data_IF_269034832961
#
_entry.id   IF_269034832961
#
_cell.length_a   1.000
_cell.length_b   1.000
_cell.length_c   1.000
_cell.angle_alpha   90.00
_cell.angle_beta   90.00
_cell.angle_gamma   90.00
#
_symmetry.space_group_name_H-M   'P 1'
#
loop_
_entity.id
_entity.type
_entity.pdbx_description
1 polymer ?
#
# COMPACT_ATOMS: atom_id res chain seq x y z
N UNK A 1 -34.77 44.18 32.85
CA UNK A 1 -33.90 43.31 32.02
C UNK A 1 -33.59 42.00 32.73
N UNK A 2 -33.84 41.34 31.78
CA UNK A 2 -33.06 39.64 31.84
C UNK A 2 -34.07 39.02 30.20
N UNK A 3 -33.65 37.95 30.31
CA UNK A 3 -32.30 37.48 29.34
C UNK A 3 -32.36 37.07 28.18
N UNK A 4 -31.87 36.82 26.95
CA UNK A 4 -31.85 35.52 26.13
C UNK A 4 -30.17 35.38 25.70
N UNK A 5 -29.74 33.58 26.05
CA UNK A 5 -29.75 32.74 25.37
C UNK A 5 -29.71 32.24 23.82
N UNK A 6 -28.95 31.29 23.93
CA UNK A 6 -28.23 30.70 22.28
C UNK A 6 -27.06 31.37 21.76
N UNK A 7 -26.42 30.30 21.18
CA UNK A 7 -25.66 28.86 21.32
C UNK A 7 -24.89 28.43 20.86
N UNK A 8 -24.47 27.15 21.08
CA UNK A 8 -23.06 27.07 21.59
C UNK A 8 -23.08 26.08 19.28
N UNK A 9 -22.48 26.79 18.86
CA UNK A 9 -21.75 26.12 17.33
C UNK A 9 -21.53 24.93 17.54
N UNK A 10 -21.79 23.56 17.51
CA UNK A 10 -21.51 22.48 17.73
C UNK A 10 -20.63 22.55 15.95
N UNK A 11 -19.61 22.51 15.48
CA UNK A 11 -19.40 22.60 14.35
C UNK A 11 -19.13 20.77 13.74
N UNK A 12 -20.59 20.70 12.73
CA UNK A 12 -20.54 19.48 12.26
C UNK A 12 -19.35 18.65 11.69
N UNK A 13 -19.10 17.06 11.95
CA UNK A 13 -18.24 16.68 11.37
C UNK A 13 -18.55 16.60 10.17
N UNK A 14 -16.64 16.83 9.57
CA UNK A 14 -16.64 17.11 8.16
C UNK A 14 -15.86 15.29 7.94
N UNK A 15 -16.70 14.85 7.50
CA UNK A 15 -16.07 13.32 6.87
C UNK A 15 -15.30 13.67 5.52
N UNK A 16 -14.13 13.83 6.03
CA UNK A 16 -12.86 14.06 4.98
C UNK A 16 -12.39 12.76 4.65
N UNK A 17 -13.26 11.94 3.67
CA UNK A 17 -12.92 10.81 2.68
C UNK A 17 -11.51 11.32 2.38
N UNK A 18 -10.14 10.95 3.20
CA UNK A 18 -9.06 11.66 2.73
C UNK A 18 -8.96 10.04 1.99
N UNK A 19 -7.54 9.85 0.77
CA UNK A 19 -7.40 8.49 0.11
C UNK A 19 -6.31 7.92 1.17
N UNK A 20 -6.91 6.80 1.58
CA UNK A 20 -6.11 5.70 2.18
C UNK A 20 -4.77 5.47 1.69
N UNK A 21 -3.87 6.06 1.61
CA UNK A 21 -2.47 5.74 1.94
C UNK A 21 -2.34 4.90 3.17
N UNK A 22 -1.90 3.91 3.11
CA UNK A 22 -1.22 2.99 4.60
C UNK A 22 -0.28 2.72 4.63
N UNK A 23 0.58 3.54 3.79
CA UNK A 23 1.75 3.42 4.26
C UNK A 23 2.57 4.93 4.91
N UNK A 24 3.87 4.99 4.71
CA UNK A 24 4.20 6.40 5.51
C UNK A 24 3.61 7.58 5.39
N UNK A 25 2.65 7.98 3.96
CA UNK A 25 1.71 9.08 4.45
C UNK A 25 0.57 9.50 5.22
N UNK A 26 0.57 8.88 6.54
CA UNK A 26 -0.41 9.10 7.55
C UNK A 26 0.41 10.00 8.51
N UNK A 27 -0.87 10.78 8.98
CA UNK A 27 -0.11 12.26 9.90
C UNK A 27 -0.03 13.24 9.55
N UNK A 28 -0.11 14.50 10.46
CA UNK A 28 0.07 15.95 9.96
C UNK A 28 1.07 16.40 9.42
N UNK A 29 2.20 15.71 9.24
CA UNK A 29 3.39 16.18 8.34
C UNK A 29 2.94 16.03 6.73
N UNK A 30 2.58 15.01 6.57
CA UNK A 30 2.05 14.29 4.87
C UNK A 30 1.22 15.13 5.05
N UNK A 31 -0.07 15.91 5.62
CA UNK A 31 -1.00 16.64 5.31
C UNK A 31 -0.62 18.11 4.88
N UNK A 32 0.49 18.55 6.04
CA UNK A 32 0.93 19.75 5.58
C UNK A 32 1.41 20.47 5.01
N UNK A 33 2.51 19.18 4.21
CA UNK A 33 3.11 18.88 2.94
C UNK A 33 2.78 18.34 1.74
N UNK A 34 1.31 18.05 1.52
CA UNK A 34 0.62 18.01 0.63
C UNK A 34 0.82 18.21 -0.71
N UNK A 35 0.96 17.76 -1.69
CA UNK A 35 1.76 18.64 -3.12
C UNK A 35 2.95 18.88 -2.94
N UNK A 36 3.62 18.90 -1.93
CA UNK A 36 4.78 19.32 -1.79
C UNK A 36 6.02 17.86 -2.57
N UNK A 37 6.79 18.51 -3.36
CA UNK A 37 8.02 17.39 -3.72
C UNK A 37 9.27 17.65 -3.44
N UNK A 38 10.09 16.33 -3.76
CA UNK A 38 11.44 16.77 -2.77
C UNK A 38 12.14 16.05 -1.89
N UNK A 39 13.45 15.77 -1.50
CA UNK A 39 14.04 15.04 -0.31
C UNK A 39 13.51 16.07 0.97
N UNK A 40 13.99 17.52 0.87
CA UNK A 40 13.16 18.53 1.42
C UNK A 40 11.94 18.25 2.53
N UNK A 41 10.96 18.24 1.56
CA UNK A 41 9.46 18.01 2.17
C UNK A 41 9.08 16.88 2.47
N UNK A 42 9.85 15.61 1.97
CA UNK A 42 9.61 14.58 2.63
C UNK A 42 10.28 14.44 4.07
N UNK A 43 11.64 15.18 4.00
CA UNK A 43 12.25 14.76 5.39
C UNK A 43 11.68 15.16 6.42
N UNK A 44 10.72 16.93 6.18
CA UNK A 44 10.48 17.85 7.55
C UNK A 44 8.99 17.14 7.71
N UNK A 45 8.33 16.83 6.34
CA UNK A 45 7.10 15.85 6.66
C UNK A 45 7.20 14.44 7.45
N UNK A 46 8.45 13.76 7.11
CA UNK A 46 8.58 12.66 8.35
C UNK A 46 8.92 12.94 9.84
N UNK A 47 9.50 14.57 9.94
CA UNK A 47 10.71 14.72 11.19
C UNK A 47 8.94 14.77 11.86
N UNK A 48 7.90 15.85 11.40
CA UNK A 48 6.82 16.20 11.46
C UNK A 48 5.77 15.41 12.17
N UNK A 49 5.59 14.19 11.49
CA UNK A 49 5.06 13.07 11.66
C UNK A 49 5.89 12.24 12.61
N UNK A 50 7.19 11.90 12.97
CA UNK A 50 8.04 11.81 13.75
C UNK A 50 7.56 11.97 15.17
N UNK A 51 7.80 13.50 15.45
CA UNK A 51 7.39 14.48 16.78
C UNK A 51 6.30 14.30 17.54
N UNK A 52 6.42 14.22 18.72
CA UNK A 52 5.63 13.89 19.41
C UNK A 52 3.94 12.87 19.85
N UNK A 53 4.55 12.04 19.01
CA UNK A 53 3.66 10.90 18.99
C UNK A 53 2.72 10.79 17.69
N UNK A 54 2.37 11.92 17.54
CA UNK A 54 1.52 12.57 16.47
C UNK A 54 0.75 11.46 15.66
N UNK A 55 1.74 10.53 15.09
CA UNK A 55 1.27 9.35 14.37
C UNK A 55 0.20 8.37 14.96
N UNK A 56 1.46 8.31 16.56
CA UNK A 56 0.19 7.22 17.10
C UNK A 56 -0.85 7.70 17.81
N UNK A 57 -0.95 9.12 17.81
CA UNK A 57 -2.09 9.57 18.14
C UNK A 57 -3.21 9.39 17.09
N UNK A 58 -2.94 9.80 15.80
CA UNK A 58 -3.67 10.08 14.78
C UNK A 58 -4.30 8.29 14.75
N UNK A 59 -3.43 7.24 14.82
CA UNK A 59 -3.63 6.06 14.87
C UNK A 59 -5.06 5.57 15.99
N UNK A 60 -4.80 5.57 16.80
CA UNK A 60 -5.52 5.36 18.34
C UNK A 60 -6.65 6.40 18.13
N UNK A 61 -6.72 7.82 17.54
CA UNK A 61 -8.25 8.55 17.63
C UNK A 61 -8.84 8.55 16.59
N UNK A 62 -8.36 7.46 15.49
CA UNK A 62 -8.77 7.75 14.19
C UNK A 62 -8.62 8.57 13.29
N UNK A 63 -7.23 9.55 13.50
CA UNK A 63 -7.72 11.06 12.74
C UNK A 63 -6.47 11.17 12.26
N UNK A 64 -6.16 12.30 11.37
CA UNK A 64 -5.00 12.84 10.83
C UNK A 64 -4.89 11.79 9.43
N UNK A 65 -6.10 11.50 9.31
CA UNK A 65 -5.79 10.74 7.86
C UNK A 65 -5.08 9.00 7.73
N UNK A 66 -4.80 8.27 9.37
CA UNK A 66 -4.12 7.19 9.79
C UNK A 66 -5.42 6.38 9.68
N UNK A 67 -5.54 5.88 8.92
CA UNK A 67 -6.67 4.59 8.77
C UNK A 67 -5.95 2.84 9.16
N UNK A 68 -5.98 2.41 10.36
CA UNK A 68 -5.15 1.40 11.32
C UNK A 68 -6.32 -0.33 11.14
N UNK A 69 -7.65 -0.18 10.29
CA UNK A 69 -8.86 -1.56 9.82
C UNK A 69 -8.04 -2.02 8.95
N UNK A 70 -6.79 -1.47 8.27
CA UNK A 70 -5.90 -2.33 7.08
C UNK A 70 -4.88 -2.78 7.62
N UNK A 71 -4.51 -3.95 7.02
CA UNK A 71 -3.51 -4.92 7.60
C UNK A 71 -2.11 -4.35 6.97
N UNK A 72 -0.94 -4.23 8.30
CA UNK A 72 0.17 -3.71 7.92
C UNK A 72 0.69 -4.99 7.12
N UNK A 73 0.78 -4.82 5.66
CA UNK A 73 1.44 -5.30 4.79
C UNK A 73 2.92 -5.29 4.26
N UNK A 74 4.17 -5.42 5.08
CA UNK A 74 4.80 -5.31 4.31
C UNK A 74 5.29 -6.46 3.16
N UNK A 75 5.50 -6.03 2.37
CA UNK A 75 5.67 -6.87 1.32
C UNK A 75 7.42 -7.11 0.99
N UNK A 76 8.11 -7.49 1.61
CA UNK A 76 9.38 -8.00 1.38
C UNK A 76 9.70 -8.02 0.09
N UNK A 77 8.55 -8.77 -1.09
CA UNK A 77 8.73 -8.95 -2.02
C UNK A 77 8.78 -8.06 -3.20
N UNK A 78 8.87 -6.72 -2.57
CA UNK A 78 9.39 -5.74 -3.57
C UNK A 78 10.97 -5.21 -3.61
N UNK A 79 11.69 -5.89 -2.76
CA UNK A 79 13.22 -6.49 -2.71
C UNK A 79 13.73 -7.19 -3.35
N UNK A 80 12.61 -8.61 -3.31
CA UNK A 80 12.90 -9.52 -4.13
C UNK A 80 12.87 -9.50 -5.65
N UNK A 81 11.82 -8.96 -6.36
CA UNK A 81 11.41 -8.45 -7.88
C UNK A 81 12.44 -7.43 -7.83
N UNK A 82 12.65 -6.61 -7.07
CA UNK A 82 13.57 -5.34 -7.67
C UNK A 82 14.92 -5.91 -7.95
N UNK A 83 15.75 -6.85 -7.46
CA UNK A 83 17.04 -7.73 -7.77
C UNK A 83 16.32 -8.86 -8.72
N UNK A 84 15.40 -9.22 -8.97
CA UNK A 84 15.44 -10.37 -10.10
C UNK A 84 14.01 -9.88 -11.14
N UNK A 85 14.10 -8.99 -11.62
CA UNK A 85 13.33 -8.43 -12.52
C UNK A 85 13.40 -9.23 -14.03
N UNK A 86 14.47 -9.01 -14.61
CA UNK A 86 14.68 -9.96 -16.02
C UNK A 86 14.47 -11.38 -15.49
N UNK A 87 14.98 -12.36 -14.29
CA UNK A 87 14.54 -13.59 -14.03
C UNK A 87 13.24 -13.79 -13.63
N UNK A 88 12.29 -12.88 -13.18
CA UNK A 88 11.38 -13.26 -12.91
C UNK A 88 10.18 -13.04 -14.01
N UNK A 89 10.25 -12.43 -14.92
CA UNK A 89 10.28 -11.98 -16.26
C UNK A 89 10.02 -13.22 -16.79
N UNK A 90 11.51 -13.65 -17.38
CA UNK A 90 11.40 -15.12 -17.77
C UNK A 90 10.84 -16.29 -17.37
N UNK A 91 10.58 -16.53 -15.57
CA UNK A 91 9.89 -17.11 -15.07
C UNK A 91 8.08 -17.05 -14.75
N UNK A 92 8.17 -15.97 -15.15
CA UNK A 92 6.29 -15.57 -14.81
C UNK A 92 6.09 -15.95 -16.80
N UNK A 93 6.81 -15.53 -17.64
CA UNK A 93 6.30 -16.04 -19.39
C UNK A 93 6.34 -18.00 -19.04
N UNK A 94 7.09 -18.19 -18.84
CA UNK A 94 7.20 -19.70 -18.50
C UNK A 94 6.18 -20.46 -17.69
N UNK A 95 5.66 -19.75 -16.93
CA UNK A 95 4.89 -19.88 -16.02
C UNK A 95 5.40 -20.82 -14.52
N UNK A 96 6.25 -20.86 -14.20
CA UNK A 96 6.98 -21.73 -13.56
C UNK A 96 8.46 -20.88 -13.35
N UNK A 97 9.09 -21.35 -11.88
CA UNK A 97 10.60 -20.84 -12.00
C UNK A 97 10.51 -20.58 -10.60
N UNK A 98 12.23 -20.43 -10.54
CA UNK A 98 12.32 -20.42 -8.84
C UNK A 98 12.30 -19.42 -8.25
N UNK A 99 12.43 -17.96 -9.14
CA UNK A 99 12.20 -16.46 -8.59
C UNK A 99 10.45 -16.53 -8.63
N UNK A 100 10.02 -16.79 -9.59
CA UNK A 100 7.87 -16.86 -9.18
C UNK A 100 8.29 -17.64 -8.11
N UNK A 101 8.29 -18.79 -7.56
CA UNK A 101 8.18 -19.40 -6.12
C UNK A 101 8.25 -18.75 -5.34
N UNK A 102 9.66 -17.83 -5.62
CA UNK A 102 10.73 -17.19 -3.92
C UNK A 102 9.45 -16.25 -3.30
N UNK A 103 8.70 -15.34 -5.04
CA UNK A 103 8.06 -14.20 -5.00
C UNK A 103 6.60 -14.84 -3.56
N UNK A 104 6.35 -16.12 -4.58
CA UNK A 104 5.38 -16.75 -3.78
C UNK A 104 5.30 -16.94 -2.28
N UNK A 105 6.46 -17.38 -2.18
CA UNK A 105 6.74 -17.48 -0.62
C UNK A 105 6.97 -16.42 0.40
N UNK A 106 7.34 -15.61 -0.19
CA UNK A 106 7.58 -13.79 0.15
C UNK A 106 6.39 -13.06 0.57
N UNK A 107 5.46 -13.48 -0.37
CA UNK A 107 4.04 -13.37 -0.33
C UNK A 107 3.50 -13.87 0.75
N UNK A 108 3.55 -15.17 1.40
CA UNK A 108 3.25 -15.90 2.02
C UNK A 108 2.18 -16.96 1.49
N UNK A 109 2.29 -17.37 0.40
CA UNK A 109 1.47 -17.56 -0.73
C UNK A 109 1.51 -19.36 0.06
N UNK A 110 0.29 -20.21 0.45
CA UNK A 110 0.48 -21.40 0.78
C UNK A 110 0.25 -21.93 0.07
N UNK A 111 1.67 -23.56 0.13
CA UNK A 111 1.87 -24.20 -1.16
C UNK A 111 0.63 -24.72 -2.15
N UNK A 112 -0.20 -25.12 -1.24
CA UNK A 112 -1.64 -25.15 -2.34
C UNK A 112 -2.26 -24.37 -3.26
N UNK A 113 -1.63 -23.17 -3.02
CA UNK A 113 -2.46 -21.67 -3.71
C UNK A 113 -1.30 -21.53 -4.68
N UNK A 114 -0.06 -21.84 -4.60
CA UNK A 114 1.10 -21.73 -5.01
C UNK A 114 1.16 -22.15 -6.96
N UNK A 115 -0.17 -23.06 -7.37
CA UNK A 115 0.22 -23.11 -8.61
C UNK A 115 -0.94 -22.41 -9.01
N UNK A 116 -1.85 -21.82 -8.38
CA UNK A 116 -2.97 -20.74 -9.11
C UNK A 116 -2.31 -19.66 -8.87
N UNK A 117 -1.39 -19.24 -8.21
CA UNK A 117 -0.70 -17.77 -8.56
C UNK A 117 -0.25 -18.12 -9.51
N UNK A 118 1.03 -18.94 -9.74
CA UNK A 118 2.09 -19.04 -10.98
C UNK A 118 1.20 -18.71 -12.37
N UNK A 119 -0.01 -19.82 -12.57
CA UNK A 119 -0.98 -19.46 -13.35
C UNK A 119 -1.73 -17.72 -13.64
N UNK A 120 -2.07 -17.54 -12.92
CA UNK A 120 -2.60 -16.25 -12.84
C UNK A 120 -1.39 -15.03 -13.19
N UNK A 121 -0.41 -15.09 -12.43
CA UNK A 121 0.52 -14.25 -12.97
C UNK A 121 1.06 -14.46 -14.49
N UNK A 122 1.55 -16.05 -15.16
CA UNK A 122 1.52 -16.61 -16.37
C UNK A 122 0.54 -15.82 -17.54
N UNK A 123 -0.92 -16.26 -17.18
CA UNK A 123 -1.71 -15.53 -17.92
C UNK A 123 -2.25 -14.44 -18.19
N UNK A 124 -1.20 -13.35 -17.21
CA UNK A 124 -1.35 -12.15 -17.33
C UNK A 124 -0.08 -11.58 -17.32
N UNK A 125 0.71 -12.17 -17.86
CA UNK A 125 1.99 -11.89 -18.23
C UNK A 125 2.22 -10.09 -18.64
N UNK A 126 1.53 -10.14 -19.75
CA UNK A 126 1.25 -8.70 -20.67
C UNK A 126 1.08 -7.57 -20.02
N UNK A 127 -0.33 -7.86 -18.74
CA UNK A 127 -0.54 -7.27 -17.90
C UNK A 127 0.60 -6.45 -16.72
N UNK A 128 1.74 -7.50 -16.51
CA UNK A 128 2.89 -7.44 -15.45
C UNK A 128 3.96 -6.83 -15.77
N UNK A 129 4.10 -7.07 -17.27
CA UNK A 129 5.27 -6.09 -18.49
C UNK A 129 4.97 -5.84 -19.72
N UNK A 130 4.11 -4.48 -19.37
CA UNK A 130 3.15 -3.72 -20.82
C UNK A 130 4.49 -3.51 -21.49
N UNK A 131 5.27 -2.63 -20.88
CA UNK A 131 6.69 -2.09 -21.24
C UNK A 131 7.73 -2.80 -20.81
N UNK A 132 9.20 -2.56 -20.98
CA UNK A 132 10.68 -2.38 -20.28
C UNK A 132 10.74 -1.79 -19.44
N UNK A 133 10.07 -0.42 -19.44
CA UNK A 133 10.30 0.76 -18.19
C UNK A 133 9.10 0.43 -16.90
N UNK A 134 8.67 -0.44 -16.98
CA UNK A 134 8.10 -1.30 -15.44
C UNK A 134 8.96 -1.55 -14.60
N UNK A 135 8.45 -0.35 -13.07
CA UNK A 135 8.95 -0.73 -11.86
C UNK A 135 9.08 -1.84 -11.01
N UNK A 136 9.75 -2.11 -10.21
CA UNK A 136 9.37 -3.12 -8.82
C UNK A 136 8.22 -3.08 -8.58
N UNK A 137 7.79 -1.85 -7.76
CA UNK A 137 6.57 -1.18 -7.58
C UNK A 137 5.26 -2.04 -8.28
N UNK A 138 5.57 -0.91 -9.26
CA UNK A 138 4.56 -1.32 -10.29
C UNK A 138 4.11 -3.07 -10.53
N UNK A 139 5.18 -3.67 -10.49
CA UNK A 139 5.04 -5.23 -10.97
C UNK A 139 3.78 -5.89 -9.96
N UNK A 140 4.36 -5.11 -8.49
CA UNK A 140 4.41 -6.04 -7.09
C UNK A 140 2.87 -5.17 -7.01
N UNK A 141 2.09 -4.22 -7.32
CA UNK A 141 1.13 -3.18 -7.09
C UNK A 141 0.16 -4.23 -8.21
N UNK A 142 0.69 -4.65 -9.39
CA UNK A 142 0.06 -5.30 -10.37
C UNK A 142 -0.23 -6.44 -9.72
N UNK A 143 0.41 -7.73 -9.42
CA UNK A 143 0.76 -8.93 -8.70
C UNK A 143 -0.59 -8.85 -7.76
N UNK A 144 -0.93 -7.72 -6.83
CA UNK A 144 -1.68 -8.00 -5.56
C UNK A 144 -2.90 -7.19 -5.92
N UNK A 145 -2.84 -6.31 -7.40
CA UNK A 145 -4.36 -6.35 -8.18
C UNK A 145 -4.92 -7.62 -8.23
N UNK A 146 -4.05 -8.21 -9.07
CA UNK A 146 -4.70 -9.77 -9.66
C UNK A 146 -5.01 -10.50 -8.48
N UNK A 147 -4.14 -10.76 -7.42
CA UNK A 147 -4.53 -11.77 -6.20
C UNK A 147 -5.87 -11.34 -5.95
N UNK A 148 -6.43 -10.29 -5.52
CA UNK A 148 -7.27 -9.52 -4.71
C UNK A 148 -8.57 -10.04 -5.95
N UNK A 149 -8.28 -9.92 -7.33
CA UNK A 149 -9.59 -10.73 -8.46
C UNK A 149 -9.43 -11.77 -8.16
N UNK A 150 -8.45 -12.57 -8.00
CA UNK A 150 -8.75 -14.05 -7.70
C UNK A 150 -9.50 -14.64 -6.29
N UNK A 151 -10.45 -15.25 -6.74
CA UNK A 151 -11.13 -16.17 -5.47
C UNK A 151 -10.62 -16.83 -4.71
N UNK A 152 -9.10 -17.94 -5.24
CA UNK A 152 -8.37 -18.40 -4.21
C UNK A 152 -7.33 -17.36 -3.31
N UNK A 153 -6.92 -16.60 -4.33
CA UNK A 153 -5.53 -15.62 -3.73
C UNK A 153 -5.86 -14.31 -3.37
N UNK A 154 -7.40 -13.98 -3.43
CA UNK A 154 -7.72 -12.44 -2.48
C UNK A 154 -7.53 -12.67 -1.03
N UNK A 155 -7.03 -14.10 -0.17
CA UNK A 155 -7.42 -14.27 1.04
C UNK A 155 -5.67 -13.71 1.61
N UNK A 156 -4.69 -13.36 0.54
CA UNK A 156 -3.58 -13.38 1.00
C UNK A 156 -3.15 -11.80 0.52
N UNK A 157 -4.28 -10.41 0.33
CA UNK A 157 -3.83 -9.50 -0.01
C UNK A 157 -5.01 -8.75 0.79
#
# INVERSE_FOLDING_TARGET
MRPILTGLVMLTASSFAMASDTGPGCGWGSMLFKGQSGVASHVVAATTNGTSGNNTFGMTSGTNGCDTSRTINYTGSNAVVFHNMDRLSNDIAKGDGEILSTVASVMGIESRDVPTFKRVMHDNFNTLYPNSDVTSEQIVETMVSLMANDKTLAKYV
#
